data_IF_797037706978
#
_entry.id   IF_797037706978
#
_cell.length_a   1.000
_cell.length_b   1.000
_cell.length_c   1.000
_cell.angle_alpha   90.00
_cell.angle_beta   90.00
_cell.angle_gamma   90.00
#
_symmetry.space_group_name_H-M   'P 1'
#
loop_
_entity.id
_entity.type
_entity.pdbx_description
1 polymer ?
#
# COMPACT_ATOMS: atom_id res chain seq x y z
N UNK A 1 28.15 -38.63 17.41
CA UNK A 1 27.50 -40.10 16.77
C UNK A 1 26.50 -38.98 15.85
N UNK A 2 27.36 -39.61 14.50
CA UNK A 2 26.71 -38.87 13.18
C UNK A 2 25.22 -39.94 12.52
N UNK A 3 24.50 -38.93 12.39
CA UNK A 3 23.24 -39.39 11.55
C UNK A 3 23.94 -39.08 10.47
N UNK A 4 24.10 -39.37 9.53
CA UNK A 4 24.21 -39.30 8.08
C UNK A 4 22.48 -39.16 7.39
N UNK A 5 22.30 -37.94 7.01
CA UNK A 5 21.16 -37.73 6.21
C UNK A 5 21.33 -38.22 4.77
N UNK A 6 21.05 -39.34 4.41
CA UNK A 6 21.29 -40.26 2.78
C UNK A 6 19.76 -39.53 2.77
N UNK A 7 20.06 -39.15 0.90
CA UNK A 7 18.95 -39.49 0.29
C UNK A 7 17.69 -39.95 0.59
N UNK A 8 17.17 -39.33 0.69
CA UNK A 8 15.19 -40.41 1.12
C UNK A 8 15.00 -40.91 -0.45
N UNK A 9 14.52 -41.80 -1.04
CA UNK A 9 14.22 -42.26 -1.66
C UNK A 9 12.57 -41.92 -1.33
N UNK A 10 12.35 -40.96 -2.53
CA UNK A 10 10.56 -40.59 -2.75
C UNK A 10 10.08 -41.69 -3.51
N UNK A 11 9.75 -43.29 -3.18
CA UNK A 11 8.50 -43.73 -3.81
C UNK A 11 7.60 -42.73 -4.23
N UNK A 12 7.22 -42.39 -5.28
CA UNK A 12 6.21 -41.25 -5.43
C UNK A 12 4.80 -41.95 -6.02
N UNK A 13 4.27 -41.64 -4.78
CA UNK A 13 2.56 -41.55 -4.33
C UNK A 13 2.17 -40.00 -4.62
N UNK A 14 1.98 -40.50 -5.94
CA UNK A 14 1.44 -39.25 -6.64
C UNK A 14 -0.47 -39.12 -6.41
N UNK A 15 -0.43 -39.97 -5.62
CA UNK A 15 -2.21 -39.93 -5.29
C UNK A 15 -2.59 -38.71 -4.15
N UNK A 16 -1.50 -38.63 -3.27
CA UNK A 16 -1.58 -37.56 -2.20
C UNK A 16 -1.80 -36.05 -2.75
N UNK A 17 -0.82 -35.66 -3.93
CA UNK A 17 -0.66 -34.32 -4.23
C UNK A 17 -1.37 -34.50 -5.51
N UNK A 18 -2.39 -35.24 -6.34
CA UNK A 18 -3.66 -35.49 -6.73
C UNK A 18 -4.66 -35.42 -6.28
N UNK A 19 -4.84 -35.77 -5.13
CA UNK A 19 -5.84 -35.62 -4.16
C UNK A 19 -6.31 -34.20 -3.73
N UNK A 20 -5.06 -34.05 -3.12
CA UNK A 20 -4.95 -31.98 -2.91
C UNK A 20 -4.91 -31.21 -4.13
N UNK A 21 -4.65 -31.64 -5.40
CA UNK A 21 -4.81 -30.44 -6.50
C UNK A 21 -6.29 -30.27 -6.81
N UNK A 22 -6.86 -31.46 -6.76
CA UNK A 22 -8.82 -31.82 -7.13
C UNK A 22 -9.12 -30.73 -6.04
N UNK A 23 -8.96 -30.66 -4.57
CA UNK A 23 -9.58 -29.89 -3.42
C UNK A 23 -9.15 -28.70 -3.54
N UNK A 24 -8.55 -28.25 -3.39
CA UNK A 24 -7.27 -26.65 -3.31
C UNK A 24 -7.51 -26.23 -4.16
N UNK A 25 -7.29 -26.88 -5.59
CA UNK A 25 -6.80 -26.10 -6.81
C UNK A 25 -7.88 -25.89 -8.04
N UNK A 26 -8.49 -26.80 -8.06
CA UNK A 26 -9.86 -26.70 -8.83
C UNK A 26 -10.76 -25.62 -8.96
N UNK A 27 -11.09 -24.70 -7.74
CA UNK A 27 -11.64 -23.23 -7.70
C UNK A 27 -11.18 -22.56 -8.14
N UNK A 28 -9.37 -22.18 -8.26
CA UNK A 28 -8.72 -21.65 -9.32
C UNK A 28 -8.84 -21.74 -10.47
N UNK A 29 -9.18 -22.96 -11.12
CA UNK A 29 -8.95 -23.11 -12.72
C UNK A 29 -9.94 -22.49 -13.55
N UNK A 30 -10.92 -21.53 -13.17
CA UNK A 30 -11.55 -20.44 -14.29
C UNK A 30 -10.77 -18.99 -14.22
N UNK A 31 -10.01 -19.10 -13.10
CA UNK A 31 -9.21 -17.65 -13.35
C UNK A 31 -7.48 -18.28 -13.83
N UNK A 32 -7.21 -18.98 -13.37
CA UNK A 32 -5.93 -18.99 -13.50
C UNK A 32 -4.98 -20.63 -13.70
N UNK A 33 -6.36 -20.77 -14.74
CA UNK A 33 -6.21 -22.18 -15.70
C UNK A 33 -4.58 -22.58 -16.22
N UNK A 34 -4.11 -21.99 -16.65
CA UNK A 34 -2.66 -22.24 -17.33
C UNK A 34 -1.64 -22.58 -16.06
N UNK A 35 -2.19 -21.75 -15.05
CA UNK A 35 -0.92 -22.38 -13.68
C UNK A 35 -1.32 -23.38 -13.09
N UNK A 36 -2.78 -23.55 -12.60
CA UNK A 36 -3.23 -24.99 -12.27
C UNK A 36 -2.75 -26.00 -13.28
N UNK A 37 -2.28 -25.81 -14.66
CA UNK A 37 -2.20 -26.87 -15.35
C UNK A 37 -0.80 -26.83 -15.51
N UNK A 38 -0.31 -26.02 -14.90
CA UNK A 38 1.21 -26.07 -15.15
C UNK A 38 2.11 -26.89 -13.57
N UNK A 39 1.10 -26.54 -13.09
CA UNK A 39 1.12 -27.58 -11.62
C UNK A 39 1.07 -29.16 -11.63
N UNK A 40 -0.04 -29.18 -12.15
CA UNK A 40 -0.51 -30.58 -11.82
C UNK A 40 0.71 -31.13 -13.05
N UNK A 41 0.89 -30.83 -14.52
CA UNK A 41 2.02 -30.83 -15.21
C UNK A 41 2.96 -31.82 -14.73
N UNK A 42 3.68 -30.52 -13.78
CA UNK A 42 4.79 -30.78 -12.71
C UNK A 42 4.39 -32.42 -12.24
N UNK A 43 3.97 -32.62 -12.00
CA UNK A 43 3.82 -34.04 -11.20
C UNK A 43 3.76 -35.00 -12.26
N UNK A 44 4.10 -35.31 -13.74
CA UNK A 44 4.68 -35.97 -14.51
C UNK A 44 6.14 -36.50 -14.39
N UNK A 45 6.71 -35.25 -13.63
CA UNK A 45 7.89 -35.14 -13.73
C UNK A 45 8.31 -35.05 -12.10
N UNK A 46 7.38 -35.85 -11.45
CA UNK A 46 7.77 -35.91 -9.55
C UNK A 46 8.76 -36.48 -9.67
N UNK A 47 9.84 -37.50 -10.02
CA UNK A 47 10.39 -38.12 -10.01
C UNK A 47 12.05 -37.19 -9.81
N UNK A 48 12.27 -36.55 -11.15
CA UNK A 48 12.86 -35.79 -11.30
C UNK A 48 12.34 -34.34 -11.66
N UNK A 49 12.17 -33.61 -10.67
CA UNK A 49 11.51 -32.42 -11.36
C UNK A 49 12.69 -31.33 -11.05
N UNK A 50 13.53 -31.65 -10.50
CA UNK A 50 14.94 -30.48 -11.15
C UNK A 50 15.42 -30.59 -12.47
N UNK A 51 15.26 -31.50 -12.99
CA UNK A 51 15.82 -31.94 -14.56
C UNK A 51 14.52 -31.32 -15.44
N UNK A 52 13.36 -31.14 -14.82
CA UNK A 52 12.11 -31.15 -15.52
C UNK A 52 11.91 -29.63 -16.10
N UNK A 53 11.12 -29.38 -17.46
CA UNK A 53 10.57 -28.27 -17.73
C UNK A 53 10.04 -27.28 -16.81
N UNK A 54 9.78 -27.37 -15.61
CA UNK A 54 9.28 -27.13 -14.31
C UNK A 54 10.15 -26.75 -13.37
N UNK A 55 11.40 -26.83 -13.87
CA UNK A 55 12.82 -26.55 -12.96
C UNK A 55 12.75 -24.91 -11.85
N UNK A 56 12.17 -24.18 -12.65
CA UNK A 56 11.65 -22.80 -12.24
C UNK A 56 10.83 -22.51 -11.37
N UNK A 57 9.74 -23.46 -10.87
CA UNK A 57 8.57 -23.87 -9.92
C UNK A 57 9.56 -23.54 -8.52
N UNK A 58 10.35 -24.67 -8.43
CA UNK A 58 11.34 -24.74 -7.75
C UNK A 58 12.18 -24.07 -7.18
N UNK A 59 12.79 -23.20 -8.02
CA UNK A 59 14.33 -22.49 -7.74
C UNK A 59 14.05 -21.77 -6.74
N UNK A 60 14.84 -21.79 -6.09
CA UNK A 60 15.34 -20.40 -5.04
C UNK A 60 14.92 -19.72 -4.82
N UNK A 61 14.19 -19.07 -6.10
CA UNK A 61 14.10 -17.01 -6.85
C UNK A 61 12.52 -17.37 -6.13
N UNK A 62 11.79 -18.37 -6.80
CA UNK A 62 10.52 -18.58 -6.38
C UNK A 62 10.03 -18.90 -5.15
N UNK A 63 10.53 -19.33 -4.32
CA UNK A 63 10.76 -19.81 -3.01
C UNK A 63 10.67 -18.63 -2.31
N UNK A 64 11.26 -18.00 -2.96
CA UNK A 64 11.94 -16.15 -1.78
C UNK A 64 10.62 -15.30 -1.99
N UNK A 65 10.12 -15.27 -3.37
CA UNK A 65 8.67 -14.60 -3.99
C UNK A 65 7.98 -15.21 -3.02
N UNK A 66 7.82 -16.68 -2.68
CA UNK A 66 6.55 -16.87 -2.20
C UNK A 66 6.61 -16.49 -0.57
N UNK A 67 7.48 -16.76 -0.20
CA UNK A 67 7.91 -16.13 1.53
C UNK A 67 7.47 -14.43 1.64
N UNK A 68 8.56 -13.87 0.38
CA UNK A 68 7.93 -12.35 0.79
C UNK A 68 6.40 -12.23 0.42
N UNK A 69 5.93 -12.80 -0.49
CA UNK A 69 4.14 -12.31 -0.57
C UNK A 69 3.66 -12.82 0.19
N UNK A 70 4.15 -14.13 1.65
CA UNK A 70 3.29 -14.76 2.27
C UNK A 70 3.49 -13.93 3.40
N UNK A 71 4.78 -13.32 4.26
CA UNK A 71 4.85 -12.17 4.88
C UNK A 71 4.29 -10.99 4.53
N UNK A 72 4.46 -10.18 3.74
CA UNK A 72 3.55 -9.08 3.28
C UNK A 72 1.95 -9.48 3.28
N UNK A 73 1.49 -10.33 2.79
CA UNK A 73 -0.09 -10.91 3.39
C UNK A 73 -0.26 -11.18 5.30
N UNK A 74 0.32 -11.49 5.72
CA UNK A 74 0.34 -12.32 7.02
C UNK A 74 0.48 -10.44 7.63
N UNK A 75 1.37 -9.62 7.65
CA UNK A 75 1.33 -8.33 7.89
C UNK A 75 0.42 -7.63 7.90
N UNK A 76 -0.28 -7.57 6.66
CA UNK A 76 -1.32 -6.42 6.18
C UNK A 76 -2.43 -7.02 6.97
N UNK A 77 -3.08 -8.38 6.98
CA UNK A 77 -4.22 -9.03 7.90
C UNK A 77 -4.00 -9.06 9.28
N UNK A 78 -2.71 -9.07 9.97
CA UNK A 78 -2.76 -8.70 11.02
C UNK A 78 -2.59 -6.64 11.34
N UNK A 79 -2.64 -6.31 10.35
CA UNK A 79 -2.23 -4.89 10.45
C UNK A 79 -0.57 -4.22 11.43
N UNK A 80 0.62 -5.47 11.05
CA UNK A 80 2.00 -5.23 11.35
C UNK A 80 2.75 -4.43 9.87
N UNK A 81 3.47 -3.51 10.27
CA UNK A 81 4.33 -3.28 9.34
C UNK A 81 5.40 -3.75 8.30
N UNK A 82 4.64 -3.58 7.10
CA UNK A 82 5.38 -4.38 5.82
C UNK A 82 6.67 -4.71 5.73
N UNK A 83 7.51 -3.76 6.67
CA UNK A 83 8.91 -3.11 7.01
C UNK A 83 9.24 -3.11 7.91
N UNK A 84 10.75 -3.12 8.55
CA UNK A 84 11.00 -2.65 10.18
C UNK A 84 10.70 -1.01 10.08
N UNK A 85 10.04 -0.61 10.56
CA UNK A 85 9.85 0.84 11.37
C UNK A 85 10.95 1.79 11.22
N UNK A 86 12.05 0.77 12.06
CA UNK A 86 13.23 1.33 12.40
C UNK A 86 14.04 2.06 10.58
N UNK A 87 14.17 0.99 9.59
CA UNK A 87 14.74 0.90 8.51
C UNK A 87 14.11 2.08 7.69
N UNK A 88 12.50 1.94 7.97
CA UNK A 88 11.76 2.98 7.32
C UNK A 88 12.13 4.28 8.18
N UNK A 89 12.18 4.18 9.26
CA UNK A 89 12.38 5.58 10.35
C UNK A 89 13.74 6.57 9.48
N UNK A 90 14.72 5.25 9.27
CA UNK A 90 16.65 5.81 8.91
C UNK A 90 16.33 6.44 7.67
N UNK A 91 15.73 5.96 6.41
CA UNK A 91 15.42 5.94 5.30
C UNK A 91 15.02 7.25 5.12
N UNK A 92 13.98 7.62 5.57
CA UNK A 92 13.47 8.89 5.68
C UNK A 92 14.12 10.21 6.33
N UNK A 93 14.52 10.05 7.25
CA UNK A 93 15.43 10.56 7.91
C UNK A 93 16.40 11.12 7.32
N UNK A 94 16.97 10.05 6.72
CA UNK A 94 18.34 10.82 5.82
C UNK A 94 18.09 11.54 4.44
N UNK A 95 16.91 11.37 4.27
CA UNK A 95 16.60 12.63 2.87
C UNK A 95 15.88 13.69 3.99
N UNK A 96 15.39 13.80 5.18
CA UNK A 96 14.30 14.85 5.85
C UNK A 96 15.42 15.86 6.46
N UNK A 97 16.10 14.96 7.43
CA UNK A 97 17.11 15.99 8.41
C UNK A 97 17.99 16.53 7.63
N UNK A 98 18.75 16.59 6.52
CA UNK A 98 19.56 17.48 5.86
C UNK A 98 18.81 18.50 5.42
N UNK A 99 17.87 18.53 4.53
CA UNK A 99 16.93 19.13 4.36
C UNK A 99 16.21 20.04 5.39
N UNK A 100 16.10 19.99 6.51
CA UNK A 100 15.56 20.72 7.73
C UNK A 100 16.75 21.59 8.45
N UNK A 101 17.87 20.72 8.02
CA UNK A 101 18.77 21.47 8.89
C UNK A 101 19.47 22.63 7.79
N UNK A 102 19.24 22.26 6.63
CA UNK A 102 19.59 23.89 5.44
C UNK A 102 18.00 24.63 6.09
N UNK A 103 17.41 24.36 5.80
CA UNK A 103 15.81 25.15 6.42
C UNK A 103 16.18 25.73 7.67
N UNK A 104 16.75 25.43 8.59
CA UNK A 104 16.74 25.53 9.79
C UNK A 104 17.95 27.35 9.67
N UNK A 105 19.14 26.30 9.12
CA UNK A 105 20.54 27.26 9.43
C UNK A 105 19.70 29.01 8.16
N UNK A 106 18.78 28.95 7.46
CA UNK A 106 18.33 30.27 6.62
C UNK A 106 17.48 30.87 7.27
N UNK A 107 16.64 29.99 8.79
CA UNK A 107 15.74 30.45 9.23
C UNK A 107 15.87 31.86 10.19
N UNK A 108 17.41 30.92 10.74
CA UNK A 108 18.04 31.78 11.91
C UNK A 108 18.78 32.88 11.54
N UNK A 109 19.03 32.72 10.54
CA UNK A 109 19.96 34.09 8.86
C UNK A 109 18.58 34.79 8.87
N UNK A 110 17.37 34.65 8.99
CA UNK A 110 16.26 35.63 8.89
C UNK A 110 14.92 35.65 9.94
N UNK A 111 15.86 35.83 10.98
CA UNK A 111 15.45 36.25 12.48
C UNK A 111 13.89 36.39 12.52
N UNK A 112 13.39 37.48 11.44
CA UNK A 112 11.85 38.22 11.30
C UNK A 112 10.93 37.30 10.79
N UNK A 113 11.64 35.72 10.35
CA UNK A 113 10.10 34.99 9.43
C UNK A 113 10.30 33.33 10.90
N UNK A 114 10.39 33.59 12.10
CA UNK A 114 10.31 32.89 13.14
C UNK A 114 9.15 33.41 13.66
N UNK A 115 8.19 33.20 12.87
CA UNK A 115 6.73 32.96 13.27
C UNK A 115 6.64 31.33 14.28
N UNK A 116 6.62 31.35 15.57
CA UNK A 116 6.74 30.29 16.71
C UNK A 116 5.51 29.57 15.95
N UNK A 117 5.34 28.51 15.12
CA UNK A 117 4.51 27.80 14.91
C UNK A 117 5.01 26.35 14.81
N UNK A 118 4.39 25.29 15.34
CA UNK A 118 4.84 24.13 15.52
C UNK A 118 4.92 23.38 14.37
N UNK A 119 4.72 24.42 13.20
CA UNK A 119 4.99 22.87 11.56
C UNK A 119 5.58 24.41 10.84
N UNK A 120 6.82 24.07 10.54
CA UNK A 120 7.58 24.75 9.59
C UNK A 120 7.25 24.22 7.90
N UNK A 121 6.90 25.18 7.28
CA UNK A 121 6.77 25.32 6.11
C UNK A 121 7.54 24.42 5.27
N UNK A 122 8.29 23.29 5.22
CA UNK A 122 9.04 22.61 4.68
C UNK A 122 8.31 21.04 3.95
N UNK A 123 8.01 21.31 2.80
CA UNK A 123 7.89 20.09 1.95
C UNK A 123 9.03 19.36 1.49
N UNK A 124 8.95 17.91 2.48
CA UNK A 124 10.13 17.23 1.89
C UNK A 124 9.79 15.79 1.25
N UNK A 125 9.79 16.16 -0.33
CA UNK A 125 9.76 15.04 -1.05
C UNK A 125 10.21 13.56 -0.92
N UNK A 126 9.88 12.65 -0.17
CA UNK A 126 10.89 11.30 0.11
C UNK A 126 10.35 10.04 -0.82
N UNK A 127 9.97 10.06 -1.91
CA UNK A 127 10.21 9.44 -2.72
C UNK A 127 8.64 8.19 -2.82
N UNK A 128 8.68 7.97 -4.05
CA UNK A 128 7.75 7.01 -4.04
C UNK A 128 7.64 5.53 -2.87
N UNK A 129 8.96 5.18 -2.80
CA UNK A 129 8.93 4.18 -1.85
C UNK A 129 9.07 4.57 -0.40
N UNK A 130 8.78 5.71 0.17
CA UNK A 130 8.33 6.03 1.37
C UNK A 130 7.28 6.71 1.58
N UNK A 131 6.32 6.80 0.60
CA UNK A 131 4.98 7.21 0.56
C UNK A 131 3.85 6.12 0.95
N UNK A 132 3.88 5.48 1.76
CA UNK A 132 2.73 4.49 2.62
C UNK A 132 1.03 4.95 2.51
N UNK A 133 0.65 6.12 2.73
CA UNK A 133 -0.66 6.66 2.17
C UNK A 133 -0.55 7.87 1.77
N UNK A 134 -1.64 7.70 0.50
CA UNK A 134 -2.01 9.12 0.41
C UNK A 134 -2.93 9.77 1.23
N UNK A 135 -2.44 10.52 1.77
CA UNK A 135 -3.28 11.94 2.62
C UNK A 135 -3.69 13.12 1.89
N UNK A 136 -4.71 13.28 2.23
CA UNK A 136 -5.43 14.77 1.52
C UNK A 136 -5.57 15.84 2.36
N UNK A 137 -5.13 17.02 2.88
CA UNK A 137 -5.33 18.03 3.60
C UNK A 137 -5.84 18.97 2.55
N UNK A 138 -7.28 19.58 3.34
CA UNK A 138 -7.81 20.28 2.94
C UNK A 138 -7.80 21.41 2.47
N UNK A 139 -7.67 21.99 1.24
CA UNK A 139 -7.22 23.40 1.15
C UNK A 139 -7.78 24.70 1.59
N UNK A 140 -9.07 24.55 2.44
CA UNK A 140 -10.07 25.33 3.12
C UNK A 140 -9.70 25.67 4.45
N UNK A 141 -9.55 24.02 5.21
CA UNK A 141 -9.70 23.93 6.36
C UNK A 141 -8.21 23.75 7.45
N UNK A 142 -7.51 23.90 5.71
CA UNK A 142 -5.78 22.70 6.14
C UNK A 142 -5.50 21.64 7.15
N UNK A 143 -6.32 21.08 7.63
CA UNK A 143 -6.76 20.15 8.18
C UNK A 143 -6.63 18.85 7.61
N UNK A 144 -5.85 18.00 8.03
CA UNK A 144 -5.94 16.17 7.62
C UNK A 144 -7.30 15.58 7.71
N UNK A 145 -7.59 15.11 6.29
CA UNK A 145 -8.95 14.30 5.98
C UNK A 145 -8.31 13.00 7.20
N UNK A 146 -9.89 12.65 7.49
CA UNK A 146 -10.13 11.30 8.45
C UNK A 146 -10.90 10.85 8.21
N UNK A 147 -11.48 9.34 8.65
CA UNK A 147 -12.40 8.79 8.21
C UNK A 147 -13.94 9.07 9.00
N UNK A 148 -13.81 10.03 9.63
CA UNK A 148 -14.54 10.71 10.20
C UNK A 148 -15.01 12.06 9.39
N UNK A 149 -13.59 12.52 8.86
CA UNK A 149 -13.71 14.32 8.30
C UNK A 149 -13.07 13.70 6.77
N UNK A 150 -14.04 12.92 5.78
CA UNK A 150 -13.33 12.40 4.24
C UNK A 150 -13.28 13.44 3.45
N UNK A 151 -12.57 13.40 2.49
CA UNK A 151 -12.34 13.95 1.23
C UNK A 151 -13.55 14.44 1.04
N UNK A 152 -14.21 15.14 0.11
CA UNK A 152 -15.49 15.30 -0.42
C UNK A 152 -15.03 15.72 -2.06
N UNK A 153 -15.44 15.17 -2.95
CA UNK A 153 -15.01 15.50 -4.54
C UNK A 153 -16.89 16.37 -4.65
N UNK A 154 -16.52 17.80 -5.04
CA UNK A 154 -17.26 18.70 -5.79
C UNK A 154 -18.03 18.12 -7.10
N UNK A 155 -18.96 18.34 -7.38
CA UNK A 155 -18.75 18.49 -8.69
C UNK A 155 -18.26 19.24 -9.49
N UNK A 156 -17.70 19.88 -9.52
CA UNK A 156 -16.31 21.11 -10.22
C UNK A 156 -15.36 20.01 -10.99
N UNK A 157 -15.24 18.97 -9.58
CA UNK A 157 -13.90 18.71 -9.75
C UNK A 157 -12.87 18.71 -8.65
N UNK A 158 -13.02 20.15 -7.90
CA UNK A 158 -12.82 20.53 -6.44
C UNK A 158 -12.93 19.23 -5.19
N UNK A 159 -11.76 19.11 -4.30
CA UNK A 159 -11.75 18.40 -3.17
C UNK A 159 -11.73 19.29 -1.85
N UNK A 160 -13.20 19.14 -1.47
CA UNK A 160 -12.69 20.10 0.41
C UNK A 160 -12.90 18.85 1.57
N UNK A 161 -12.96 19.34 2.54
CA UNK A 161 -13.52 18.28 3.65
C UNK A 161 -14.65 18.32 3.96
N UNK A 162 -15.01 17.13 4.07
CA UNK A 162 -15.98 16.91 5.00
C UNK A 162 -17.03 18.30 5.98
N UNK A 163 -15.71 18.61 6.91
CA UNK A 163 -15.91 19.71 7.60
C UNK A 163 -16.46 21.18 7.10
N UNK A 164 -15.31 21.25 6.47
CA UNK A 164 -15.66 22.60 5.01
C UNK A 164 -16.92 22.32 4.41
N UNK A 165 -16.90 21.64 4.30
CA UNK A 165 -18.57 21.64 3.12
C UNK A 165 -19.51 22.07 4.38
N UNK A 166 -19.71 20.99 5.39
CA UNK A 166 -20.73 21.44 6.21
C UNK A 166 -20.82 22.80 7.10
N UNK A 167 -19.69 23.15 6.60
CA UNK A 167 -19.13 24.74 7.64
C UNK A 167 -19.57 25.93 6.11
N UNK A 168 -19.55 25.71 4.92
CA UNK A 168 -20.25 26.33 3.62
C UNK A 168 -21.73 26.52 3.75
N UNK A 169 -22.10 25.12 3.61
CA UNK A 169 -23.80 24.91 3.82
C UNK A 169 -24.47 26.06 4.58
N UNK A 170 -23.76 25.29 5.95
CA UNK A 170 -24.57 25.70 6.88
C UNK A 170 -24.64 27.13 7.14
N UNK A 171 -23.27 28.40 6.82
CA UNK A 171 -23.19 29.64 6.88
C UNK A 171 -24.34 30.00 5.69
N UNK A 172 -24.78 29.36 4.64
CA UNK A 172 -25.40 29.88 3.38
C UNK A 172 -27.19 29.76 3.89
N UNK A 173 -27.22 28.72 4.75
CA UNK A 173 -28.41 27.86 4.75
C UNK A 173 -29.06 27.58 3.27
N UNK A 174 -28.60 26.83 2.72
CA UNK A 174 -28.89 26.80 1.23
C UNK A 174 -28.53 24.87 1.20
N UNK A 175 -29.42 24.15 0.66
CA UNK A 175 -28.48 22.68 -0.04
C UNK A 175 -27.42 22.87 -1.04
N UNK A 176 -26.98 23.86 -1.37
CA UNK A 176 -25.70 24.03 -2.40
C UNK A 176 -24.47 24.34 -1.78
N UNK A 177 -23.31 23.74 -2.05
CA UNK A 177 -22.07 24.12 -1.91
C UNK A 177 -21.19 25.11 -3.01
N UNK A 178 -21.11 26.14 -2.42
CA UNK A 178 -20.07 26.79 -3.35
C UNK A 178 -18.43 26.59 -3.29
N UNK A 179 -17.99 26.14 -4.47
CA UNK A 179 -16.32 25.95 -4.42
C UNK A 179 -15.74 27.03 -4.12
N UNK A 180 -14.69 26.75 -3.15
CA UNK A 180 -13.86 28.46 -2.69
C UNK A 180 -13.10 28.56 -4.01
N UNK A 181 -12.40 27.46 -4.71
CA UNK A 181 -11.46 27.70 -5.87
C UNK A 181 -11.99 27.56 -7.27
N UNK A 182 -13.46 27.87 -7.24
CA UNK A 182 -13.58 28.48 -8.22
C UNK A 182 -15.57 28.37 -8.68
N UNK A 183 -16.22 29.41 -9.62
CA UNK A 183 -17.22 29.67 -9.19
C UNK A 183 -18.87 28.50 -9.24
N UNK A 184 -17.96 27.73 -9.51
CA UNK A 184 -19.44 26.90 -9.70
C UNK A 184 -19.78 26.36 -8.04
N UNK A 185 -20.80 25.98 -8.11
CA UNK A 185 -22.23 25.55 -7.16
C UNK A 185 -22.19 24.25 -7.28
N UNK A 186 -22.03 23.11 -6.43
CA UNK A 186 -22.50 21.73 -6.19
C UNK A 186 -23.64 21.55 -5.58
N UNK A 187 -24.30 20.94 -5.48
CA UNK A 187 -25.73 20.21 -5.16
C UNK A 187 -24.99 18.79 -3.78
N UNK A 188 -25.93 19.23 -2.86
CA UNK A 188 -25.24 18.44 -1.60
C UNK A 188 -24.96 16.85 -2.14
N UNK A 189 -26.15 16.98 -2.80
CA UNK A 189 -26.36 15.32 -3.45
C UNK A 189 -25.54 14.53 -4.84
N UNK A 190 -24.61 16.16 -5.16
CA UNK A 190 -23.86 15.84 -6.50
C UNK A 190 -22.84 15.36 -5.89
N UNK A 191 -22.22 15.93 -4.50
CA UNK A 191 -20.68 15.95 -3.55
C UNK A 191 -20.66 14.16 -3.63
N UNK A 192 -19.37 13.50 -3.40
CA UNK A 192 -19.68 12.15 -3.50
C UNK A 192 -17.87 12.27 -2.84
N UNK A 193 -17.73 11.01 -1.29
CA UNK A 193 -17.01 10.99 -0.33
C UNK A 193 -15.82 10.31 -1.65
N UNK A 194 -14.36 10.61 -1.00
CA UNK A 194 -13.58 9.82 -2.37
C UNK A 194 -12.52 8.95 -1.10
N UNK A 195 -12.22 8.11 -1.44
CA UNK A 195 -10.81 7.35 -0.97
C UNK A 195 -9.98 6.79 -1.63
N UNK A 196 -8.11 7.33 -0.91
CA UNK A 196 -7.05 7.62 -2.05
C UNK A 196 -6.49 5.98 -0.99
#
# INVERSE_FOLDING_TARGET
ASEGGGPGKCTGDLLKPITFARKYLAEFAGERQRDVERLTGALLFARDLLNSPYKDLYSDQAWKEVRSNFEAVFCRSHGFAGRDPLVVTLLASNIALPKRAKYASVLRARSNLLEEKDQAPLEINLGKSLQFHSTFVCPISKEQSTTSNPPMLLSCGHVISRAAMLKITRTRRSNRVKCPTCPVESAVSQVRVISF
#
